data_IF_047175289781
#
_entry.id   IF_047175289781
#
_cell.length_a   1.000
_cell.length_b   1.000
_cell.length_c   1.000
_cell.angle_alpha   90.00
_cell.angle_beta   90.00
_cell.angle_gamma   90.00
#
_symmetry.space_group_name_H-M   'P 1'
#
loop_
_entity.id
_entity.type
_entity.pdbx_description
1 polymer ?
#
# COMPACT_ATOMS: atom_id res chain seq x y z
N UNK A 1 17.34 -28.57 -79.44
CA UNK A 1 17.12 -27.16 -78.59
C UNK A 1 16.43 -26.10 -78.09
N UNK A 2 14.58 -26.78 -78.11
CA UNK A 2 13.43 -25.98 -77.84
C UNK A 2 12.71 -26.76 -76.57
N UNK A 3 13.19 -27.49 -76.15
CA UNK A 3 12.43 -28.22 -74.55
C UNK A 3 12.87 -27.38 -73.43
N UNK A 4 14.34 -27.21 -73.31
CA UNK A 4 15.45 -26.35 -72.37
C UNK A 4 14.61 -24.93 -71.71
N UNK A 5 13.61 -23.95 -72.98
CA UNK A 5 13.36 -22.57 -72.60
C UNK A 5 11.79 -22.95 -72.16
N UNK A 6 11.15 -23.78 -71.88
CA UNK A 6 9.89 -23.59 -71.54
C UNK A 6 9.42 -24.07 -69.74
N UNK A 7 10.69 -24.44 -69.19
CA UNK A 7 10.87 -25.09 -67.67
C UNK A 7 10.96 -23.79 -67.02
N UNK A 8 12.09 -23.44 -67.83
CA UNK A 8 12.89 -21.81 -66.91
C UNK A 8 11.46 -20.33 -66.53
N UNK A 9 10.79 -20.45 -67.78
CA UNK A 9 9.24 -19.57 -67.66
C UNK A 9 8.41 -19.92 -66.24
N UNK A 10 7.93 -20.73 -66.48
CA UNK A 10 7.14 -21.61 -65.31
C UNK A 10 7.73 -21.74 -64.01
N UNK A 11 9.22 -21.80 -63.21
CA UNK A 11 9.79 -21.83 -62.84
C UNK A 11 9.83 -20.48 -61.97
N UNK A 12 10.30 -19.50 -62.90
CA UNK A 12 10.18 -18.08 -62.63
C UNK A 12 8.54 -17.46 -62.30
N UNK A 13 7.91 -17.88 -62.57
CA UNK A 13 6.12 -17.36 -62.56
C UNK A 13 6.12 -18.10 -61.17
N UNK A 14 6.03 -19.32 -60.98
CA UNK A 14 6.08 -19.81 -59.15
C UNK A 14 6.65 -19.52 -58.48
N UNK A 15 8.04 -18.74 -58.47
CA UNK A 15 8.59 -17.95 -57.84
C UNK A 15 8.47 -16.56 -57.54
N UNK A 16 7.60 -16.19 -58.00
CA UNK A 16 6.64 -14.84 -58.35
C UNK A 16 5.91 -14.96 -57.52
N UNK A 17 5.00 -16.03 -58.14
CA UNK A 17 3.81 -16.49 -56.88
C UNK A 17 4.09 -16.82 -56.04
N UNK A 18 5.03 -17.39 -55.29
CA UNK A 18 5.08 -17.76 -53.88
C UNK A 18 5.76 -16.61 -53.16
N UNK A 19 6.75 -15.63 -54.26
CA UNK A 19 7.05 -14.64 -53.31
C UNK A 19 6.23 -13.34 -53.14
N UNK A 20 4.98 -13.69 -53.76
CA UNK A 20 3.26 -12.55 -53.91
C UNK A 20 2.37 -13.24 -52.55
N UNK A 21 2.66 -14.74 -52.20
CA UNK A 21 1.99 -14.81 -50.95
C UNK A 21 2.14 -14.73 -49.49
N UNK A 22 3.47 -14.31 -49.25
CA UNK A 22 4.56 -14.32 -47.95
C UNK A 22 3.86 -13.15 -47.31
N UNK A 23 3.20 -11.97 -47.67
CA UNK A 23 2.80 -10.96 -47.22
C UNK A 23 1.15 -10.35 -46.90
N UNK A 24 0.74 -11.78 -47.04
CA UNK A 24 -0.82 -11.79 -46.08
C UNK A 24 -1.30 -11.85 -44.73
N UNK A 25 0.22 -12.36 -44.36
CA UNK A 25 0.35 -12.33 -42.60
C UNK A 25 0.64 -10.75 -42.25
N UNK A 26 0.28 -9.92 -42.36
CA UNK A 26 1.16 -8.69 -42.16
C UNK A 26 -0.40 -7.92 -41.43
N UNK A 27 -0.66 -7.82 -40.76
CA UNK A 27 -1.51 -6.57 -39.49
C UNK A 27 -1.49 -5.55 -40.25
N UNK A 28 -2.78 -5.05 -40.84
CA UNK A 28 -3.21 -3.86 -41.71
C UNK A 28 -2.54 -2.39 -40.53
N UNK A 29 -1.37 -1.44 -41.46
CA UNK A 29 -0.88 -0.13 -40.93
C UNK A 29 -1.63 0.23 -39.59
N UNK A 30 -2.76 0.26 -39.65
CA UNK A 30 -3.65 1.04 -38.05
C UNK A 30 -3.73 -0.05 -37.29
N UNK A 31 -3.93 -1.22 -37.68
CA UNK A 31 -3.62 -1.84 -36.18
C UNK A 31 -2.34 -1.83 -35.48
N UNK A 32 -1.44 -2.16 -36.49
CA UNK A 32 0.06 -2.32 -35.98
C UNK A 32 0.42 -0.93 -34.92
N UNK A 33 0.38 0.65 -35.65
CA UNK A 33 0.66 1.68 -35.01
C UNK A 33 -0.34 2.20 -34.30
N UNK A 34 -2.01 1.90 -34.37
CA UNK A 34 -2.98 2.01 -33.65
C UNK A 34 -3.39 1.97 -32.21
N UNK A 35 -3.02 0.16 -32.37
CA UNK A 35 -2.92 -0.59 -30.78
C UNK A 35 -1.80 -1.56 -30.50
N UNK A 36 -1.41 -1.84 -31.65
CA UNK A 36 -0.16 -2.76 -30.80
C UNK A 36 0.97 -2.28 -30.17
N UNK A 37 1.56 -1.15 -31.09
CA UNK A 37 2.60 -0.54 -30.36
C UNK A 37 2.50 0.31 -29.30
N UNK A 38 1.53 1.08 -29.19
CA UNK A 38 0.81 1.84 -27.84
C UNK A 38 0.65 0.83 -26.71
N UNK A 39 0.11 -0.29 -27.05
CA UNK A 39 -0.01 -1.20 -25.90
C UNK A 39 1.20 -2.09 -25.55
N UNK A 40 2.15 -2.26 -26.52
CA UNK A 40 3.26 -2.66 -25.77
C UNK A 40 4.57 -1.25 -25.18
N UNK A 41 4.30 -0.60 -25.84
CA UNK A 41 4.25 0.57 -24.71
C UNK A 41 4.03 1.15 -23.22
N UNK A 42 2.77 0.76 -23.46
CA UNK A 42 2.43 0.72 -22.23
C UNK A 42 2.53 -0.44 -21.19
N UNK A 43 2.22 -1.62 -21.69
CA UNK A 43 2.89 -3.23 -20.96
C UNK A 43 4.47 -2.98 -20.15
N UNK A 44 5.52 -2.08 -21.18
CA UNK A 44 7.00 -2.31 -20.87
C UNK A 44 6.72 -0.88 -19.58
N UNK A 45 5.95 0.19 -20.09
CA UNK A 45 6.41 1.16 -19.22
C UNK A 45 5.27 0.50 -17.31
N UNK A 46 4.17 -0.05 -17.33
CA UNK A 46 3.37 -0.82 -16.67
C UNK A 46 4.81 -1.49 -15.72
N UNK A 47 5.46 -2.77 -16.29
CA UNK A 47 6.54 -3.35 -15.86
C UNK A 47 7.51 -2.67 -15.44
N UNK A 48 7.97 -1.50 -16.08
CA UNK A 48 9.12 -0.28 -15.57
C UNK A 48 8.22 0.10 -14.03
N UNK A 49 7.61 0.92 -14.20
CA UNK A 49 6.71 1.03 -12.90
C UNK A 49 6.93 0.08 -11.54
N UNK A 50 6.46 -0.89 -11.69
CA UNK A 50 6.21 -2.11 -11.10
C UNK A 50 7.39 -2.49 -10.65
N UNK A 51 8.39 -2.47 -11.25
CA UNK A 51 10.16 -2.64 -10.64
C UNK A 51 10.47 -1.31 -10.07
N UNK A 52 10.30 -0.26 -10.68
CA UNK A 52 10.72 0.86 -9.71
C UNK A 52 10.29 1.26 -8.40
N UNK A 53 8.91 0.60 -8.08
CA UNK A 53 7.85 0.66 -6.93
C UNK A 53 8.66 -0.53 -5.96
N UNK A 54 9.31 -1.58 -6.19
CA UNK A 54 9.64 -2.83 -5.33
C UNK A 54 10.84 -2.19 -4.42
N UNK A 55 10.26 -2.41 -3.19
CA UNK A 55 11.23 -1.88 -1.60
C UNK A 55 11.35 -3.65 -1.19
N UNK A 56 11.83 -2.99 -0.32
CA UNK A 56 12.03 -3.92 1.02
C UNK A 56 11.69 -3.13 2.72
N UNK A 57 10.64 -3.61 2.99
CA UNK A 57 10.70 -3.51 4.45
C UNK A 57 11.56 -3.45 5.47
N UNK A 58 12.02 -2.63 5.83
CA UNK A 58 13.06 -2.18 6.61
C UNK A 58 13.50 -2.90 7.96
N UNK A 59 12.08 -3.42 8.85
CA UNK A 59 12.11 -4.17 9.83
C UNK A 59 11.90 -5.85 9.61
N UNK A 60 11.55 -6.43 8.89
CA UNK A 60 11.07 -7.70 8.67
C UNK A 60 11.94 -8.30 6.99
N UNK A 61 12.59 -7.51 6.63
CA UNK A 61 13.02 -7.96 4.81
C UNK A 61 11.88 -8.02 3.81
N UNK A 62 10.94 -8.05 4.23
CA UNK A 62 9.54 -8.45 3.43
C UNK A 62 9.47 -7.40 2.06
N UNK A 63 9.49 -8.29 1.06
CA UNK A 63 9.36 -7.32 -0.31
C UNK A 63 8.19 -6.56 -0.26
N UNK A 64 7.96 -5.71 -0.89
CA UNK A 64 6.68 -4.70 -0.59
C UNK A 64 6.74 -3.56 -1.62
N UNK A 65 5.50 -3.32 -2.03
CA UNK A 65 5.22 -2.73 -3.04
C UNK A 65 4.92 -1.07 -3.09
N UNK A 66 5.85 0.02 -2.92
CA UNK A 66 5.75 1.00 -2.52
C UNK A 66 5.73 2.26 -3.49
N UNK A 67 5.30 2.81 -3.67
CA UNK A 67 4.71 4.34 -5.18
C UNK A 67 5.11 5.27 -4.82
N UNK A 68 4.51 5.61 -2.94
CA UNK A 68 4.17 6.81 -2.43
C UNK A 68 5.27 7.40 -2.09
N UNK A 69 5.69 8.92 -1.64
CA UNK A 69 6.71 9.77 -1.51
C UNK A 69 6.19 9.89 0.18
N UNK A 70 7.22 9.10 1.00
CA UNK A 70 6.49 10.23 2.45
C UNK A 70 6.29 11.52 2.68
N UNK A 71 6.90 12.51 2.02
CA UNK A 71 6.27 13.81 2.13
C UNK A 71 4.93 13.58 1.65
N UNK A 72 4.68 12.87 0.81
CA UNK A 72 2.78 13.06 0.48
C UNK A 72 2.17 12.35 1.09
N UNK A 73 2.86 11.28 1.53
CA UNK A 73 1.84 10.33 3.02
C UNK A 73 1.50 11.55 3.73
N UNK A 74 2.56 12.43 4.53
CA UNK A 74 2.27 13.20 5.41
C UNK A 74 1.44 14.08 5.11
N UNK A 75 1.39 15.12 4.06
CA UNK A 75 0.87 15.68 3.70
C UNK A 75 -0.75 15.23 3.33
N UNK A 76 -1.08 14.02 3.05
CA UNK A 76 -2.40 13.07 3.23
C UNK A 76 -2.88 13.37 4.14
N UNK A 77 -2.00 12.73 5.35
CA UNK A 77 -2.31 12.81 6.93
C UNK A 77 -2.57 14.06 7.24
N UNK A 78 -1.77 14.80 7.16
CA UNK A 78 -2.34 15.93 7.29
C UNK A 78 -4.01 16.84 7.41
N UNK A 79 -3.82 16.45 5.51
CA UNK A 79 -5.40 16.43 5.34
C UNK A 79 -6.61 15.56 6.11
N UNK A 80 -6.12 14.49 6.21
CA UNK A 80 -7.40 13.70 6.79
C UNK A 80 -6.90 13.92 8.50
N UNK A 81 -6.43 14.59 9.03
CA UNK A 81 -6.52 14.79 10.32
C UNK A 81 -7.25 15.87 10.39
N UNK A 82 -7.18 16.85 10.20
CA UNK A 82 -8.01 18.62 9.70
C UNK A 82 -9.47 17.72 9.87
N UNK A 83 -9.69 16.79 8.85
CA UNK A 83 -11.13 16.54 8.60
C UNK A 83 -11.40 15.51 9.12
N UNK A 84 -10.91 14.87 10.47
CA UNK A 84 -10.95 14.08 11.91
C UNK A 84 -11.56 14.72 12.37
N UNK A 85 -10.46 16.24 13.00
CA UNK A 85 -10.38 16.95 13.76
C UNK A 85 -12.17 17.95 13.49
N UNK A 86 -12.24 18.13 12.46
CA UNK A 86 -13.99 18.74 12.24
C UNK A 86 -14.94 17.69 12.23
N UNK A 87 -14.83 16.22 12.13
CA UNK A 87 -15.61 15.08 12.34
C UNK A 87 -15.89 14.85 14.12
N UNK A 88 -15.44 15.11 14.60
CA UNK A 88 -15.10 14.59 16.09
C UNK A 88 -15.11 16.05 17.01
N UNK A 89 -15.11 16.79 16.53
CA UNK A 89 -14.73 18.60 17.23
C UNK A 89 -16.03 18.86 18.62
N UNK A 90 -17.33 17.99 18.42
CA UNK A 90 -17.76 18.11 19.73
C UNK A 90 -17.35 16.98 21.05
N UNK A 91 -16.76 15.94 20.30
CA UNK A 91 -17.10 14.85 21.21
C UNK A 91 -15.15 14.37 21.77
N UNK A 92 -13.95 15.46 21.05
CA UNK A 92 -12.63 15.37 21.37
C UNK A 92 -12.46 15.68 23.09
N UNK A 93 -11.99 14.93 24.15
CA UNK A 93 -11.86 15.32 25.44
C UNK A 93 -10.63 16.10 25.71
N UNK A 94 -10.56 16.88 26.49
CA UNK A 94 -9.85 18.03 26.83
C UNK A 94 -8.76 17.69 27.62
N UNK A 95 -7.17 18.42 27.49
CA UNK A 95 -6.14 17.51 27.83
C UNK A 95 -5.86 17.11 29.03
N UNK A 96 -6.68 17.86 30.06
CA UNK A 96 -6.69 17.67 31.19
C UNK A 96 -7.44 16.48 31.92
N UNK A 97 -8.14 15.79 31.00
CA UNK A 97 -8.84 14.80 31.11
C UNK A 97 -8.05 13.02 31.24
N UNK A 98 -8.67 12.20 32.20
CA UNK A 98 -7.59 11.36 33.16
C UNK A 98 -7.54 9.91 31.90
N UNK A 99 -8.03 10.22 30.79
CA UNK A 99 -8.37 9.42 29.72
C UNK A 99 -6.66 9.83 28.81
N UNK A 100 -7.07 11.22 28.21
CA UNK A 100 -6.28 12.29 27.42
C UNK A 100 -4.41 12.09 28.16
N UNK A 101 -4.77 12.63 29.47
CA UNK A 101 -3.22 12.14 30.16
C UNK A 101 -2.49 10.69 30.29
N UNK A 102 -3.54 10.19 30.32
CA UNK A 102 -3.20 8.17 30.25
C UNK A 102 -2.45 8.38 28.72
N UNK A 103 -3.25 8.05 27.66
CA UNK A 103 -2.55 8.63 26.24
C UNK A 103 -1.66 8.89 25.94
N UNK A 104 -1.12 10.39 25.82
CA UNK A 104 -0.32 10.81 26.29
C UNK A 104 1.18 10.37 27.26
N UNK A 105 0.96 10.30 28.03
CA UNK A 105 1.99 9.40 28.83
C UNK A 105 2.37 8.08 28.09
N UNK A 106 1.27 6.95 28.09
CA UNK A 106 1.58 5.63 26.85
C UNK A 106 1.84 6.15 26.21
N UNK A 107 1.22 6.34 25.33
CA UNK A 107 1.86 7.09 23.69
C UNK A 107 3.65 7.72 23.41
N UNK A 108 3.84 8.47 24.56
CA UNK A 108 4.79 9.23 24.80
C UNK A 108 5.90 8.24 24.82
N UNK A 109 5.87 7.49 25.71
CA UNK A 109 6.87 6.29 25.92
C UNK A 109 7.13 5.04 24.58
N UNK A 110 6.13 5.08 24.08
CA UNK A 110 5.93 4.15 22.61
C UNK A 110 6.65 4.96 22.05
N UNK A 111 6.51 6.39 21.81
CA UNK A 111 6.75 6.93 20.15
C UNK A 111 8.57 7.01 20.96
N UNK A 112 8.96 6.94 21.79
CA UNK A 112 10.26 7.23 22.17
C UNK A 112 11.16 6.01 22.07
N UNK A 113 10.22 4.82 22.17
CA UNK A 113 10.89 3.27 21.67
C UNK A 113 11.04 3.20 20.44
N UNK A 114 9.64 3.72 19.70
CA UNK A 114 9.90 3.78 18.18
C UNK A 114 10.87 4.90 17.04
N UNK A 115 10.99 5.61 17.72
CA UNK A 115 11.96 6.32 17.61
C UNK A 115 13.55 6.09 17.62
N UNK A 116 14.05 5.01 19.09
CA UNK A 116 15.05 4.48 19.04
C UNK A 116 15.57 3.18 17.98
N UNK A 117 14.24 2.52 18.07
CA UNK A 117 14.14 1.69 16.89
C UNK A 117 13.64 2.32 15.25
N UNK A 118 13.51 2.83 14.79
CA UNK A 118 13.99 3.63 13.50
C UNK A 118 15.51 4.09 13.47
N UNK A 119 16.27 4.52 14.45
CA UNK A 119 17.28 4.80 14.60
C UNK A 119 18.61 3.22 14.52
N UNK A 120 17.83 2.24 15.39
CA UNK A 120 18.65 0.87 14.69
C UNK A 120 18.79 -0.03 13.84
N UNK A 121 17.43 0.61 12.77
CA UNK A 121 17.47 -0.27 11.51
C UNK A 121 17.49 0.61 10.26
N UNK A 122 18.47 1.58 10.59
CA UNK A 122 19.08 2.77 9.51
C UNK A 122 18.10 2.73 8.86
N UNK A 123 16.99 3.74 9.59
CA UNK A 123 15.22 4.63 8.40
C UNK A 123 15.95 6.39 9.11
N UNK A 124 17.59 6.35 9.01
CA UNK A 124 17.91 7.59 9.51
C UNK A 124 18.19 8.44 7.85
N UNK A 125 17.94 7.38 6.96
CA UNK A 125 18.70 7.92 5.66
C UNK A 125 17.02 8.73 4.95
N UNK A 126 16.00 8.74 5.14
CA UNK A 126 14.82 9.27 5.06
C UNK A 126 14.96 10.12 5.67
N UNK A 127 15.75 11.40 5.21
CA UNK A 127 16.16 12.52 5.46
C UNK A 127 14.43 13.96 5.35
N UNK A 128 13.64 12.96 5.25
CA UNK A 128 12.12 13.86 5.21
C UNK A 128 11.15 13.52 6.59
N UNK A 129 10.57 14.54 7.14
CA UNK A 129 10.67 15.20 8.56
C UNK A 129 9.62 13.68 9.02
N UNK A 130 9.23 12.23 8.54
CA UNK A 130 8.39 11.73 9.29
C UNK A 130 8.35 11.26 10.36
N UNK A 131 10.16 10.49 10.66
CA UNK A 131 10.68 10.19 12.03
C UNK A 131 10.97 11.21 13.34
N UNK A 132 10.76 12.47 12.48
CA UNK A 132 11.29 13.81 13.60
C UNK A 132 9.94 14.36 13.82
N UNK A 133 8.53 14.25 12.97
CA UNK A 133 7.31 15.21 13.43
C UNK A 133 6.93 14.60 15.04
N UNK A 134 6.58 15.43 15.67
CA UNK A 134 6.12 14.91 16.73
C UNK A 134 4.79 14.48 16.93
N UNK A 135 4.77 13.43 17.59
CA UNK A 135 3.36 12.91 18.01
C UNK A 135 2.21 13.05 18.36
N UNK A 136 0.85 13.43 17.76
CA UNK A 136 0.32 14.40 18.33
C UNK A 136 -0.89 13.25 18.88
N UNK A 137 -1.51 13.16 19.70
CA UNK A 137 -2.67 12.30 20.58
C UNK A 137 -4.14 13.13 20.71
N UNK A 138 -5.27 12.38 20.19
CA UNK A 138 -6.52 13.10 20.72
C UNK A 138 -7.16 11.74 20.96
N UNK A 139 -8.02 12.17 21.61
CA UNK A 139 -8.71 11.18 22.47
C UNK A 139 -10.01 11.47 22.53
N UNK A 140 -10.81 10.60 21.99
CA UNK A 140 -12.36 10.97 21.44
C UNK A 140 -13.35 10.15 22.05
N UNK A 141 -14.23 11.27 22.35
CA UNK A 141 -15.32 10.05 22.75
C UNK A 141 -16.30 9.36 22.19
N UNK A 142 -16.14 8.49 22.15
CA UNK A 142 -16.53 7.05 21.57
C UNK A 142 -16.98 6.25 21.92
N UNK A 143 -18.26 5.34 22.07
CA UNK A 143 -18.59 4.00 22.19
C UNK A 143 -17.61 2.57 22.17
N UNK A 144 -17.46 2.94 20.47
CA UNK A 144 -16.35 2.05 19.51
C UNK A 144 -15.11 1.98 20.41
N UNK A 145 -14.94 0.69 20.47
CA UNK A 145 -13.51 0.58 21.04
C UNK A 145 -12.03 0.37 19.48
N UNK A 146 -11.69 1.30 19.51
CA UNK A 146 -10.49 2.04 18.33
C UNK A 146 -9.53 2.77 18.84
N UNK A 147 -8.22 2.68 18.29
CA UNK A 147 -7.24 3.45 18.18
C UNK A 147 -6.70 3.33 16.78
N UNK A 148 -5.97 4.30 16.06
CA UNK A 148 -5.58 4.28 15.33
C UNK A 148 -4.83 5.22 14.66
N UNK A 149 -3.44 5.39 14.09
CA UNK A 149 -2.49 6.15 13.55
C UNK A 149 -2.61 6.65 12.43
N UNK A 150 -2.57 7.71 11.96
CA UNK A 150 -2.34 8.18 10.74
C UNK A 150 -1.27 8.69 10.21
N UNK A 151 -0.73 8.85 9.30
CA UNK A 151 0.46 9.27 8.44
C UNK A 151 0.54 10.49 9.26
N UNK A 152 1.75 11.05 9.55
CA UNK A 152 2.16 12.52 10.56
C UNK A 152 2.21 12.55 11.84
N UNK A 153 2.27 10.93 12.32
CA UNK A 153 2.80 10.46 13.54
C UNK A 153 0.88 11.48 14.59
N UNK A 154 0.06 11.00 13.83
CA UNK A 154 -1.55 11.51 14.33
C UNK A 154 -1.91 10.43 14.85
N UNK A 155 -2.37 10.39 16.30
CA UNK A 155 -2.87 9.31 17.25
C UNK A 155 -4.38 9.86 17.45
N UNK A 156 -5.02 8.59 16.82
CA UNK A 156 -7.04 8.84 17.61
C UNK A 156 -6.95 7.75 18.32
N UNK A 157 -7.52 8.10 19.61
CA UNK A 157 -8.04 6.94 20.91
C UNK A 157 -9.55 7.25 21.17
N UNK A 158 -10.13 6.26 20.60
CA UNK A 158 -12.02 6.28 21.17
C UNK A 158 -11.79 5.75 22.61
N UNK A 159 -12.99 6.38 23.35
CA UNK A 159 -13.16 6.34 24.90
C UNK A 159 -13.45 4.38 24.59
N UNK A 160 -14.70 4.21 24.43
CA UNK A 160 -14.87 2.90 24.35
C UNK A 160 -13.29 1.55 24.41
N UNK A 161 -12.34 2.11 23.60
CA UNK A 161 -10.87 1.05 23.88
C UNK A 161 -10.56 0.78 25.33
N UNK A 162 -10.86 2.03 26.66
CA UNK A 162 -10.98 1.75 27.85
C UNK A 162 -11.81 0.50 28.42
N UNK A 163 -12.56 -0.29 28.04
CA UNK A 163 -13.51 -0.98 28.46
C UNK A 163 -13.07 -2.10 28.33
N UNK A 164 -11.52 -2.33 27.48
CA UNK A 164 -11.30 -3.56 27.14
C UNK A 164 -9.68 -3.36 27.49
N UNK A 165 -9.23 -2.10 27.55
CA UNK A 165 -7.62 -2.07 27.77
C UNK A 165 -7.94 -1.70 29.01
N UNK A 166 -7.58 -2.32 30.10
CA UNK A 166 -7.86 -2.58 31.55
C UNK A 166 -7.03 -1.84 32.41
N UNK A 167 -5.67 -1.77 31.71
CA UNK A 167 -3.70 -1.51 32.35
C UNK A 167 -3.33 -0.67 31.15
N UNK A 168 -2.36 0.51 32.27
CA UNK A 168 -1.49 0.86 30.44
C UNK A 168 -0.66 0.00 29.71
N UNK A 169 -0.27 -1.44 30.16
CA UNK A 169 0.52 -2.36 29.12
C UNK A 169 -0.60 -2.82 28.07
N UNK A 170 -1.81 -2.85 28.21
CA UNK A 170 -2.89 -3.39 27.56
C UNK A 170 -2.87 -1.98 26.58
N UNK A 171 -2.78 -0.73 26.63
CA UNK A 171 -3.14 0.21 26.39
C UNK A 171 -1.51 0.38 25.39
N UNK A 172 -0.84 0.05 25.75
CA UNK A 172 0.72 0.23 25.69
C UNK A 172 0.98 -1.17 23.97
N UNK A 173 0.24 -2.21 24.15
CA UNK A 173 0.15 -3.07 22.75
C UNK A 173 -0.69 -2.59 21.71
N UNK A 174 -1.98 -2.03 22.70
CA UNK A 174 -2.42 -1.38 20.99
C UNK A 174 -1.98 -0.61 20.72
N UNK A 175 -1.59 0.98 21.07
CA UNK A 175 -0.73 1.62 20.45
C UNK A 175 0.40 1.21 20.05
N UNK A 176 1.31 0.51 20.65
CA UNK A 176 2.45 -0.16 19.97
C UNK A 176 2.32 -0.76 18.56
N UNK A 177 1.15 -1.71 18.31
CA UNK A 177 0.92 -2.28 17.23
C UNK A 177 0.43 -1.26 16.12
N UNK A 178 -0.37 0.04 16.51
CA UNK A 178 -1.02 1.12 15.87
C UNK A 178 0.12 2.10 15.03
N UNK A 179 1.32 2.23 15.69
CA UNK A 179 2.53 2.80 15.62
C UNK A 179 3.14 1.95 15.11
N UNK A 180 3.26 0.78 14.66
CA UNK A 180 4.13 -0.36 13.93
C UNK A 180 3.50 -0.40 12.65
N UNK A 181 1.88 0.02 12.59
CA UNK A 181 1.85 0.18 10.95
C UNK A 181 1.87 1.32 10.52
N UNK A 182 2.14 2.63 11.50
CA UNK A 182 3.06 3.34 10.49
C UNK A 182 4.41 3.63 10.70
N UNK A 183 4.84 3.19 11.13
CA UNK A 183 6.38 2.79 11.01
C UNK A 183 7.12 1.58 9.89
N UNK A 184 6.33 1.20 9.56
CA UNK A 184 6.14 0.24 8.50
C UNK A 184 5.69 0.61 6.79
N UNK A 185 4.68 1.68 7.34
CA UNK A 185 4.16 2.44 6.22
C UNK A 185 3.55 1.57 5.60
N UNK A 186 2.74 0.78 6.22
CA UNK A 186 1.53 0.01 5.75
C UNK A 186 0.67 1.03 4.44
N UNK A 187 -0.42 1.82 5.35
CA UNK A 187 -1.32 2.70 4.69
C UNK A 187 -0.63 3.35 3.16
N UNK A 188 0.45 3.41 3.16
CA UNK A 188 1.24 3.53 2.33
C UNK A 188 1.64 2.47 1.01
N UNK A 189 2.14 1.69 1.39
CA UNK A 189 1.62 0.39 0.85
C UNK A 189 0.36 -0.15 0.08
N UNK A 190 -0.53 -0.35 1.30
CA UNK A 190 -2.31 -0.37 0.61
C UNK A 190 -2.90 0.86 -0.38
N UNK A 191 -1.95 2.25 -0.41
CA UNK A 191 -2.46 3.07 -1.66
C UNK A 191 -1.83 2.98 -2.50
N UNK A 192 -0.42 2.56 -2.30
CA UNK A 192 0.46 2.04 -3.93
C UNK A 192 -0.10 0.81 -4.86
N UNK A 193 -0.98 -0.36 -3.64
CA UNK A 193 -1.39 -1.32 -4.42
C UNK A 193 -2.39 -0.80 -5.06
N UNK A 194 -4.00 -0.11 -4.22
CA UNK A 194 -4.97 0.52 -4.91
C UNK A 194 -4.48 1.19 -6.23
N UNK A 195 -3.68 1.89 -6.18
CA UNK A 195 -3.25 2.64 -7.28
C UNK A 195 -2.71 2.01 -8.71
N UNK A 196 -2.21 0.63 -8.47
CA UNK A 196 -1.25 -0.71 -9.31
C UNK A 196 -2.86 -0.93 -9.83
N UNK A 197 -3.74 -1.53 -8.92
CA UNK A 197 -5.21 -2.41 -9.38
C UNK A 197 -5.95 -1.37 -9.83
N UNK A 198 -6.11 0.33 -10.08
CA UNK A 198 -6.78 0.78 -10.53
C UNK A 198 -6.20 1.00 -11.91
N UNK A 199 -4.55 1.20 -12.22
CA UNK A 199 -4.26 1.03 -13.93
C UNK A 199 -4.84 -0.52 -14.02
N UNK A 200 -4.69 -1.20 -13.66
CA UNK A 200 -4.38 -2.83 -14.08
C UNK A 200 -5.95 -2.91 -14.28
N UNK A 201 -7.29 -2.44 -13.67
CA UNK A 201 -8.58 -2.13 -14.01
C UNK A 201 -9.07 -1.49 -15.25
N UNK A 202 -7.89 -0.93 -15.44
CA UNK A 202 -8.39 0.30 -16.62
C UNK A 202 -7.98 -0.63 -17.63
N UNK A 203 -6.89 -1.03 -17.59
CA UNK A 203 -6.25 -1.69 -18.88
C UNK A 203 -7.05 -2.74 -19.25
N UNK A 204 -7.74 -3.53 -18.63
CA UNK A 204 -8.75 -4.67 -18.75
C UNK A 204 -9.75 -4.11 -19.45
N UNK A 205 -10.47 -3.09 -19.25
CA UNK A 205 -11.24 -2.12 -19.47
C UNK A 205 -10.70 -1.78 -21.20
N UNK A 206 -9.77 -1.91 -21.56
CA UNK A 206 -9.42 -1.59 -22.96
C UNK A 206 -9.36 -3.22 -24.28
N UNK A 207 -9.12 -4.01 -23.24
CA UNK A 207 -9.06 -5.02 -24.03
C UNK A 207 -10.61 -5.59 -23.88
N UNK A 208 -11.53 -5.55 -22.97
CA UNK A 208 -13.04 -5.68 -22.82
C UNK A 208 -13.59 -4.66 -22.71
N UNK A 209 -14.29 -4.26 -24.23
CA UNK A 209 -15.03 -3.28 -24.16
C UNK A 209 -16.46 -3.38 -23.54
N UNK A 210 -16.90 -4.69 -23.26
CA UNK A 210 -17.95 -4.99 -22.90
C UNK A 210 -18.25 -5.14 -21.62
N UNK A 211 -17.04 -4.98 -20.78
CA UNK A 211 -16.77 -4.65 -19.51
C UNK A 211 -17.41 -5.69 -18.26
N UNK A 212 -18.10 -7.12 -18.78
CA UNK A 212 -18.58 -8.25 -18.12
C UNK A 212 -17.17 -8.64 -17.39
N UNK A 213 -15.84 -8.56 -17.99
CA UNK A 213 -14.85 -9.17 -17.38
C UNK A 213 -14.44 -8.26 -16.48
N UNK A 214 -14.64 -6.89 -16.24
CA UNK A 214 -14.66 -6.12 -15.36
C UNK A 214 -15.41 -6.13 -13.91
N UNK A 215 -16.60 -6.40 -14.34
CA UNK A 215 -17.72 -6.60 -13.19
C UNK A 215 -17.70 -7.87 -12.40
N UNK A 216 -16.68 -8.93 -13.29
CA UNK A 216 -16.61 -9.93 -12.36
C UNK A 216 -15.44 -9.90 -11.36
N UNK A 217 -14.02 -9.71 -12.55
CA UNK A 217 -12.57 -9.56 -11.82
C UNK A 217 -13.02 -8.96 -10.69
N UNK A 218 -13.41 -7.28 -10.67
CA UNK A 218 -13.10 -6.35 -9.84
C UNK A 218 -13.09 -6.61 -8.28
N UNK A 219 -14.14 -7.02 -8.02
CA UNK A 219 -14.76 -7.36 -6.90
C UNK A 219 -14.17 -8.65 -6.01
N UNK A 220 -13.68 -9.47 -7.14
CA UNK A 220 -13.00 -10.78 -6.93
C UNK A 220 -11.32 -10.72 -6.14
N UNK A 221 -10.75 -9.76 -6.82
CA UNK A 221 -9.65 -9.40 -6.77
C UNK A 221 -9.37 -8.61 -5.47
N UNK A 222 -9.99 -7.20 -5.36
CA UNK A 222 -10.65 -6.76 -3.95
C UNK A 222 -10.42 -7.90 -2.67
N UNK A 223 -11.08 -8.85 -2.68
CA UNK A 223 -10.70 -10.00 -1.46
C UNK A 223 -9.77 -10.48 -2.06
N UNK A 224 -9.34 -10.98 -2.75
CA UNK A 224 -8.12 -11.78 -2.99
C UNK A 224 -6.81 -11.30 -2.97
N UNK A 225 -6.42 -10.07 -3.06
CA UNK A 225 -4.89 -9.34 -2.40
C UNK A 225 -5.26 -8.28 -1.07
N UNK A 226 -6.58 -7.73 -0.66
CA UNK A 226 -6.61 -7.13 0.22
C UNK A 226 -6.40 -8.54 1.67
N UNK A 227 -6.87 -9.52 1.44
CA UNK A 227 -6.85 -10.61 2.66
C UNK A 227 -5.61 -10.91 2.90
N UNK A 228 -4.29 -11.21 1.84
CA UNK A 228 -3.45 -12.16 2.30
C UNK A 228 -2.12 -10.41 2.51
N UNK A 229 -2.18 -9.56 2.44
CA UNK A 229 -1.38 -8.41 2.11
C UNK A 229 -2.04 -7.79 3.61
N UNK A 230 -3.65 -7.67 4.12
CA UNK A 230 -3.75 -7.70 5.20
C UNK A 230 -3.14 -8.43 6.36
N UNK A 231 -2.66 -9.75 6.32
CA UNK A 231 -2.78 -10.75 7.46
C UNK A 231 -1.16 -10.55 7.12
N UNK A 232 -0.17 -10.34 6.12
CA UNK A 232 0.98 -9.50 6.21
C UNK A 232 1.35 -8.49 7.11
N UNK A 233 0.98 -7.83 6.85
CA UNK A 233 0.86 -6.41 7.75
C UNK A 233 0.74 -6.11 9.07
N UNK A 234 -0.56 -7.27 9.51
CA UNK A 234 -0.86 -7.15 10.78
C UNK A 234 0.54 -8.18 11.51
N UNK A 235 0.72 -9.09 11.09
CA UNK A 235 1.73 -9.94 11.77
C UNK A 235 2.85 -8.87 11.77
N UNK A 236 3.71 -8.78 10.72
CA UNK A 236 4.28 -7.25 10.99
C UNK A 236 4.37 -6.41 11.88
N UNK A 237 3.09 -5.72 12.00
CA UNK A 237 2.67 -4.96 12.94
C UNK A 237 2.95 -5.78 14.23
N UNK A 238 2.25 -6.75 14.59
CA UNK A 238 2.62 -7.35 15.96
C UNK A 238 3.85 -7.76 16.71
N UNK A 239 5.01 -8.04 15.42
CA UNK A 239 6.39 -8.01 15.83
C UNK A 239 6.70 -7.10 16.59
N UNK A 240 6.67 -5.46 15.22
CA UNK A 240 7.17 -4.37 15.99
C UNK A 240 6.51 -4.13 17.20
N UNK A 241 5.70 -3.87 17.19
CA UNK A 241 4.42 -3.33 17.78
C UNK A 241 4.80 -3.95 19.82
N UNK A 242 5.47 -5.64 19.73
CA UNK A 242 5.64 -6.57 20.83
C UNK A 242 7.18 -5.51 21.22
N UNK A 243 8.52 -5.29 20.20
CA UNK A 243 9.52 -4.46 20.38
C UNK A 243 8.78 -3.21 21.19
N UNK A 244 8.03 -2.61 20.33
CA UNK A 244 7.99 -1.28 21.06
C UNK A 244 7.46 -1.42 22.55
N UNK A 245 6.60 -2.21 22.62
CA UNK A 245 5.85 -2.35 23.90
C UNK A 245 6.98 -2.63 25.16
N UNK A 246 7.91 -3.75 24.87
CA UNK A 246 8.91 -4.01 25.44
C UNK A 246 10.01 -2.80 26.01
N UNK A 247 10.32 -2.37 24.83
CA UNK A 247 11.51 -1.32 24.98
C UNK A 247 10.87 -0.07 25.96
N UNK A 248 9.50 0.19 25.56
CA UNK A 248 8.61 1.66 26.50
C UNK A 248 8.73 0.77 27.84
N UNK A 249 9.20 -0.70 28.07
CA UNK A 249 9.09 -1.30 29.61
C UNK A 249 7.93 -0.91 30.05
N UNK A 250 7.01 -2.10 28.61
CA UNK A 250 5.52 -2.37 29.06
C UNK A 250 5.39 -4.11 28.84
N UNK A 251 4.64 -4.81 29.58
CA UNK A 251 4.49 -5.90 28.95
C UNK A 251 3.85 -6.34 27.85
N UNK A 252 4.78 -6.88 27.06
CA UNK A 252 4.42 -7.61 25.97
C UNK A 252 3.23 -9.10 25.55
N UNK A 253 3.06 -9.14 26.89
CA UNK A 253 2.09 -10.62 26.90
C UNK A 253 0.74 -9.91 27.01
N UNK A 254 0.57 -8.27 27.26
CA UNK A 254 -0.44 -7.91 27.08
C UNK A 254 -0.87 -8.13 25.63
N UNK A 255 -0.46 -7.90 24.62
CA UNK A 255 -0.64 -8.52 22.92
C UNK A 255 -1.36 -9.18 22.72
N UNK A 256 -2.06 -10.19 23.64
CA UNK A 256 -3.08 -10.91 23.27
C UNK A 256 -4.20 -10.96 23.51
N UNK A 257 -4.78 -9.45 23.76
CA UNK A 257 -5.72 -8.89 23.34
C UNK A 257 -5.52 -8.31 22.26
N UNK A 258 -6.49 -9.13 21.42
CA UNK A 258 -6.77 -8.84 19.73
C UNK A 258 -8.23 -7.87 19.36
N UNK A 259 -7.46 -6.94 19.45
CA UNK A 259 -8.64 -6.24 18.73
C UNK A 259 -8.64 -5.79 17.47
N UNK A 260 -9.37 -7.68 16.84
CA UNK A 260 -9.68 -7.55 15.54
C UNK A 260 -10.55 -7.36 15.21
N UNK A 261 -10.67 -6.08 14.41
CA UNK A 261 -11.89 -5.09 13.53
C UNK A 261 -13.59 -5.13 14.55
#
# INVERSE_FOLDING_TARGET
>A
HIIICQTRSHFISLRRYASRRSNHNELPPYIKYGFIIPMTGLAMGSVYAYYSCLDYAPYTNRKRLICTNPKWEQEMGHKQYKELLQKFKGDILPADHRASVTVQRVGSRIAAAAQSFSAQYGQTNDTTNATTSPYTYTVVRSPEANAFVIPGNHVFVLTGLFRYAHNEDDLASVLGHEMAHNLARHAGERVSESILMTILSRLVLILDPTGILFTLLVPAQQLLVALPHSREHEVEADKIGIVLASEACYDPRSAKIDFQE
#
